data_IF_386133015930
#
_entry.id   IF_386133015930
#
_cell.length_a   1.000
_cell.length_b   1.000
_cell.length_c   1.000
_cell.angle_alpha   90.00
_cell.angle_beta   90.00
_cell.angle_gamma   90.00
#
_symmetry.space_group_name_H-M   'P 1'
#
loop_
_entity.id
_entity.type
_entity.pdbx_description
1 polymer ?
#
# COMPACT_ATOMS: atom_id res chain seq x y z
N UNK A 1 -10.19 -27.89 -0.28
CA UNK A 1 -10.70 -26.65 0.74
C UNK A 1 -9.13 -26.62 1.17
N UNK A 2 -7.91 -26.06 1.29
CA UNK A 2 -6.76 -25.74 2.38
C UNK A 2 -8.05 -25.42 3.53
N UNK A 3 -7.07 -26.06 4.98
CA UNK A 3 -7.56 -26.03 6.44
C UNK A 3 -6.68 -24.48 6.41
N UNK A 4 -7.76 -23.84 7.34
CA UNK A 4 -7.24 -22.81 7.95
C UNK A 4 -5.22 -22.90 8.51
N UNK A 5 -5.06 -23.70 8.61
CA UNK A 5 -3.38 -24.40 9.66
C UNK A 5 -2.60 -24.46 8.20
N UNK A 6 -2.80 -24.89 6.93
CA UNK A 6 -1.88 -24.44 5.84
C UNK A 6 -1.98 -23.51 5.35
N UNK A 7 -2.83 -22.27 5.20
CA UNK A 7 -3.05 -20.94 5.10
C UNK A 7 -1.99 -20.23 5.85
N UNK A 8 -2.23 -20.53 7.32
CA UNK A 8 -1.43 -19.86 8.01
C UNK A 8 -0.20 -19.95 7.85
N UNK A 9 0.11 -21.60 7.85
CA UNK A 9 1.58 -22.09 7.63
C UNK A 9 2.58 -21.18 6.58
N UNK A 10 1.64 -21.43 5.45
CA UNK A 10 2.28 -21.00 4.14
C UNK A 10 2.57 -19.18 4.33
N UNK A 11 1.76 -18.73 5.12
CA UNK A 11 1.87 -16.87 5.55
C UNK A 11 3.21 -17.04 5.69
N UNK A 12 3.10 -17.98 7.21
CA UNK A 12 4.41 -17.70 8.08
C UNK A 12 5.48 -18.27 7.69
N UNK A 13 5.82 -19.32 6.74
CA UNK A 13 7.29 -19.61 6.03
C UNK A 13 7.09 -18.36 5.06
N UNK A 14 6.47 -18.00 4.12
CA UNK A 14 6.45 -16.71 3.40
C UNK A 14 7.10 -15.04 4.23
N UNK A 15 6.42 -14.70 5.70
CA UNK A 15 6.93 -13.65 5.95
C UNK A 15 8.13 -13.75 6.91
N UNK A 16 8.89 -15.15 7.41
CA UNK A 16 9.89 -14.81 7.90
C UNK A 16 11.43 -14.70 7.55
N UNK A 17 10.71 -15.13 6.09
CA UNK A 17 12.32 -14.50 5.31
C UNK A 17 12.42 -13.00 5.01
N UNK A 18 11.04 -12.68 4.65
CA UNK A 18 10.60 -11.47 4.34
C UNK A 18 10.37 -10.36 5.59
N UNK A 19 10.44 -10.67 6.65
CA UNK A 19 10.64 -9.39 7.62
C UNK A 19 12.21 -9.76 7.83
N UNK A 20 12.99 -10.92 7.86
CA UNK A 20 14.52 -10.73 7.65
C UNK A 20 15.41 -9.61 7.37
N UNK A 21 14.53 -9.81 6.07
CA UNK A 21 14.86 -8.80 4.58
C UNK A 21 14.99 -7.70 4.75
N UNK A 22 13.58 -7.43 5.33
CA UNK A 22 13.22 -6.05 5.46
C UNK A 22 13.98 -5.17 6.09
N UNK A 23 14.36 -6.15 8.04
CA UNK A 23 14.82 -5.43 8.32
C UNK A 23 16.52 -5.17 7.98
N UNK A 24 17.20 -5.60 6.98
CA UNK A 24 18.39 -5.26 6.08
C UNK A 24 18.03 -4.59 5.34
N UNK A 25 17.37 -4.62 4.58
CA UNK A 25 17.63 -3.88 3.19
C UNK A 25 16.30 -2.56 3.18
N UNK A 26 15.36 -2.77 4.42
CA UNK A 26 14.29 -2.18 4.71
C UNK A 26 12.82 -2.47 3.28
N UNK A 27 12.69 -1.29 2.22
CA UNK A 27 11.22 -1.57 1.83
C UNK A 27 11.52 -1.43 0.07
N UNK A 28 12.65 -1.31 -0.68
CA UNK A 28 12.98 -1.35 -2.05
C UNK A 28 13.23 -2.54 -2.32
N UNK A 29 13.35 -3.77 -1.98
CA UNK A 29 13.16 -4.79 -2.79
C UNK A 29 11.60 -5.17 -2.84
N UNK A 30 11.38 -5.03 -2.06
CA UNK A 30 9.43 -4.99 -1.83
C UNK A 30 8.66 -4.11 -3.24
N UNK A 31 9.17 -2.86 -3.18
CA UNK A 31 8.78 -2.11 -4.26
C UNK A 31 7.89 -2.71 -5.24
N UNK A 32 8.99 -3.30 -6.33
CA UNK A 32 8.47 -4.02 -7.36
C UNK A 32 6.99 -4.71 -7.68
N UNK A 33 7.40 -5.56 -6.45
CA UNK A 33 5.84 -6.52 -6.26
C UNK A 33 4.23 -5.45 -5.73
N UNK A 34 5.13 -4.99 -4.61
CA UNK A 34 3.59 -3.84 -4.26
C UNK A 34 3.18 -3.06 -5.45
N UNK A 35 3.65 -2.54 -6.57
CA UNK A 35 3.46 -1.81 -8.00
C UNK A 35 2.31 -2.47 -8.43
N UNK A 36 3.01 -4.04 -8.40
CA UNK A 36 2.22 -5.39 -9.35
C UNK A 36 1.13 -5.64 -9.00
N UNK A 37 1.00 -5.44 -7.35
CA UNK A 37 -0.08 -5.99 -6.80
C UNK A 37 -1.09 -4.56 -6.04
N UNK A 38 -0.92 -3.58 -6.64
CA UNK A 38 -1.17 -2.16 -6.32
C UNK A 38 -3.07 -2.15 -6.48
N UNK A 39 -3.77 -2.55 -5.93
CA UNK A 39 -5.28 -2.39 -6.08
C UNK A 39 -5.71 -1.13 -6.87
N UNK A 40 -5.20 -0.06 -6.55
CA UNK A 40 -5.54 1.32 -7.12
C UNK A 40 -4.75 2.15 -7.79
N UNK A 41 -3.87 1.05 -8.33
CA UNK A 41 -2.65 1.78 -9.62
C UNK A 41 -3.61 2.16 -10.59
N UNK A 42 -3.69 3.48 -10.77
CA UNK A 42 -4.00 4.59 -11.90
C UNK A 42 -5.18 5.04 -11.59
N UNK A 43 -6.05 4.35 -10.72
CA UNK A 43 -7.13 5.07 -10.09
C UNK A 43 -7.18 6.03 -9.80
N UNK A 44 -8.32 6.73 -10.06
CA UNK A 44 -8.95 7.94 -9.12
C UNK A 44 -9.39 7.08 -7.56
N UNK A 45 -8.77 7.86 -6.57
CA UNK A 45 -9.16 7.59 -5.11
C UNK A 45 -9.38 8.60 -4.36
N UNK A 46 -9.91 8.55 -3.18
CA UNK A 46 -9.93 9.69 -1.75
C UNK A 46 -9.85 9.14 -0.49
N UNK A 47 -8.98 9.93 0.06
CA UNK A 47 -8.58 9.78 1.22
C UNK A 47 -9.59 10.27 2.18
N UNK A 48 -10.24 9.75 3.15
CA UNK A 48 -11.22 9.92 4.41
C UNK A 48 -10.30 9.61 5.65
N UNK A 49 -10.52 10.66 6.03
CA UNK A 49 -9.92 10.47 7.58
C UNK A 49 -11.33 11.08 8.25
N UNK A 50 -11.73 10.09 9.25
CA UNK A 50 -12.86 10.18 9.90
C UNK A 50 -14.05 9.92 9.08
N UNK A 51 -14.04 10.00 7.74
CA UNK A 51 -15.16 9.61 7.10
C UNK A 51 -15.49 10.85 6.18
N UNK A 52 -14.41 11.77 6.25
CA UNK A 52 -14.53 13.00 5.65
C UNK A 52 -13.44 12.80 4.61
N UNK A 53 -13.92 13.50 3.60
CA UNK A 53 -13.00 13.78 1.97
C UNK A 53 -11.49 14.54 2.98
N UNK A 54 -10.43 14.44 2.53
CA UNK A 54 -9.69 14.98 2.79
C UNK A 54 -8.29 15.57 1.47
N UNK A 55 -8.10 14.46 0.61
CA UNK A 55 -7.70 14.37 -0.55
C UNK A 55 -8.10 13.64 -1.60
N UNK A 56 -7.89 14.11 -2.91
CA UNK A 56 -8.53 13.35 -3.82
C UNK A 56 -7.49 13.07 -5.10
N UNK A 57 -7.09 12.34 -5.88
CA UNK A 57 -6.22 12.27 -6.66
C UNK A 57 -5.98 10.58 -7.26
N UNK A 58 -4.95 10.54 -8.28
CA UNK A 58 -4.78 9.23 -8.97
C UNK A 58 -3.90 8.54 -7.88
N UNK A 59 -3.64 7.40 -7.64
CA UNK A 59 -3.08 6.43 -6.78
C UNK A 59 -2.17 6.00 -7.85
N UNK A 60 -0.80 6.76 -7.71
CA UNK A 60 0.44 6.23 -8.34
C UNK A 60 1.29 5.51 -7.73
N UNK A 61 1.40 4.86 -6.96
CA UNK A 61 2.08 3.96 -5.71
C UNK A 61 3.02 4.37 -4.56
N UNK A 62 3.60 3.51 -4.27
CA UNK A 62 4.20 4.43 -2.95
C UNK A 62 5.97 4.98 -3.12
N UNK A 63 6.01 5.69 -2.40
CA UNK A 63 7.55 5.96 -2.10
C UNK A 63 8.56 4.95 -1.31
N UNK A 64 9.77 5.06 -1.24
CA UNK A 64 10.75 4.50 -0.55
C UNK A 64 10.61 4.46 1.04
N UNK A 65 9.58 5.23 1.52
CA UNK A 65 9.18 5.30 3.26
C UNK A 65 8.10 4.91 3.36
N UNK A 66 7.34 4.03 1.81
CA UNK A 66 5.96 3.47 1.86
C UNK A 66 4.40 4.18 2.21
N UNK A 67 5.32 5.77 2.09
CA UNK A 67 3.67 6.39 1.88
C UNK A 67 3.31 6.88 0.63
N UNK A 68 1.53 6.97 0.45
CA UNK A 68 0.91 6.73 -0.68
C UNK A 68 1.51 7.75 -1.60
N UNK A 69 1.97 7.52 -2.97
CA UNK A 69 1.30 8.76 -3.72
C UNK A 69 0.11 9.23 -4.52
N UNK A 70 -0.10 10.36 -4.48
CA UNK A 70 -1.43 10.59 -5.17
C UNK A 70 -1.22 11.98 -6.27
N UNK A 71 -0.89 11.18 -7.11
CA UNK A 71 -1.09 12.62 -8.66
C UNK A 71 -2.79 13.66 -8.43
N UNK A 72 -2.16 14.91 -7.54
CA UNK A 72 -3.50 15.63 -7.47
C UNK A 72 -3.42 16.90 -8.03
N UNK A 73 -3.87 18.29 -8.42
CA UNK A 73 -4.42 19.27 -9.14
C UNK A 73 -3.12 20.29 -8.39
N UNK A 74 -2.71 19.91 -7.52
CA UNK A 74 -1.07 20.73 -6.93
C UNK A 74 0.02 20.06 -6.80
N UNK A 75 -0.42 18.53 -7.63
CA UNK A 75 1.18 18.22 -8.29
C UNK A 75 1.08 16.52 -6.94
N UNK A 76 2.35 16.12 -6.88
CA UNK A 76 2.08 14.81 -6.31
C UNK A 76 2.49 14.96 -4.91
N UNK A 77 1.62 14.36 -4.06
CA UNK A 77 1.71 14.30 -2.65
C UNK A 77 1.54 13.21 -2.15
N UNK A 78 2.58 13.08 -0.93
CA UNK A 78 3.04 11.74 -0.27
C UNK A 78 2.02 11.79 0.85
N UNK A 79 1.04 10.30 1.00
CA UNK A 79 0.22 10.83 2.33
C UNK A 79 0.58 9.48 3.39
N UNK A 80 0.75 9.69 4.46
CA UNK A 80 0.88 8.48 5.67
C UNK A 80 -0.11 7.97 5.98
N UNK A 81 -0.49 6.66 5.51
CA UNK A 81 -1.24 5.75 5.20
C UNK A 81 -2.01 5.48 6.55
N UNK A 82 -1.63 6.11 7.98
CA UNK A 82 -1.95 5.67 9.33
C UNK A 82 -3.50 5.67 9.72
N UNK A 83 -3.97 6.93 9.52
CA UNK A 83 -5.21 7.55 9.96
C UNK A 83 -6.20 7.81 8.94
N UNK A 84 -6.03 6.98 7.94
CA UNK A 84 -6.92 7.25 6.26
C UNK A 84 -7.25 6.02 6.12
N UNK A 85 -8.70 6.31 5.53
CA UNK A 85 -9.00 4.53 5.01
C UNK A 85 -8.53 5.96 3.43
N UNK A 86 -8.52 4.49 2.33
CA UNK A 86 -8.42 4.89 0.60
C UNK A 86 -9.57 4.32 0.49
N UNK A 87 -10.99 4.91 -0.60
CA UNK A 87 -11.30 4.50 -1.48
C UNK A 87 -11.41 4.75 -2.92
N UNK A 88 -12.14 3.63 -3.76
CA UNK A 88 -12.15 4.50 -5.33
C UNK A 88 -13.14 5.45 -4.86
N UNK A 89 -12.65 6.66 -6.01
CA UNK A 89 -13.45 7.90 -6.40
C UNK A 89 -14.87 6.87 -7.07
N UNK A 90 -16.09 7.69 -6.38
CA UNK A 90 -17.00 7.10 -7.29
C UNK A 90 -17.66 8.23 -8.41
#
# INVERSE_FOLDING_TARGET
SANLTDTLAAALNALTPALAQFGTDGLAPFLPRWHALHAYAGREVVLLEQGVERVRGIATGIDATGQLLLDTPDGIQAIAAGDVSLREAQ
#
